data_IF_054142320101
#
_entry.id   IF_054142320101
#
_cell.length_a   1.000
_cell.length_b   1.000
_cell.length_c   1.000
_cell.angle_alpha   90.00
_cell.angle_beta   90.00
_cell.angle_gamma   90.00
#
_symmetry.space_group_name_H-M   'P 1'
#
loop_
_entity.id
_entity.type
_entity.pdbx_description
1 polymer ?
#
# COMPACT_ATOMS: atom_id res chain seq x y z
N UNK A 1 -46.44 -28.42 -30.12
CA UNK A 1 -46.75 -27.50 -28.97
C UNK A 1 -46.07 -27.59 -27.82
N UNK A 2 -46.26 -28.66 -27.17
CA UNK A 2 -45.38 -29.01 -26.16
C UNK A 2 -44.08 -29.57 -25.80
N UNK A 3 -43.46 -29.93 -26.88
CA UNK A 3 -41.68 -29.78 -26.99
C UNK A 3 -41.09 -29.15 -27.10
N UNK A 4 -41.96 -27.48 -28.14
CA UNK A 4 -41.12 -26.56 -27.93
C UNK A 4 -40.93 -25.57 -26.69
N UNK A 5 -42.62 -25.73 -26.17
CA UNK A 5 -41.94 -25.01 -24.68
C UNK A 5 -41.58 -25.47 -24.18
N UNK A 6 -41.54 -27.32 -23.93
CA UNK A 6 -40.33 -27.82 -22.76
C UNK A 6 -38.81 -27.30 -23.22
N UNK A 7 -38.57 -27.39 -24.33
CA UNK A 7 -37.18 -26.69 -24.94
C UNK A 7 -36.85 -25.51 -24.76
N UNK A 8 -37.71 -24.38 -24.87
CA UNK A 8 -37.67 -22.81 -24.35
C UNK A 8 -37.54 -23.11 -23.09
N UNK A 9 -38.51 -23.86 -22.02
CA UNK A 9 -38.18 -23.92 -20.37
C UNK A 9 -36.66 -24.64 -20.07
N UNK A 10 -36.67 -25.09 -20.72
CA UNK A 10 -34.92 -26.14 -20.43
C UNK A 10 -33.90 -24.79 -20.66
N UNK A 11 -33.88 -24.16 -21.74
CA UNK A 11 -33.07 -23.12 -22.24
C UNK A 11 -32.90 -22.09 -21.03
N UNK A 12 -34.48 -21.88 -20.69
CA UNK A 12 -34.37 -20.67 -19.83
C UNK A 12 -33.92 -21.00 -18.41
N UNK A 13 -33.52 -21.87 -18.27
CA UNK A 13 -33.11 -22.54 -16.77
C UNK A 13 -31.63 -22.72 -16.91
N UNK A 14 -31.05 -23.42 -17.96
CA UNK A 14 -29.71 -23.36 -18.26
C UNK A 14 -29.13 -21.75 -18.31
N UNK A 15 -29.71 -20.72 -19.04
CA UNK A 15 -29.62 -19.50 -19.09
C UNK A 15 -29.25 -19.06 -17.86
N UNK A 16 -30.54 -19.31 -16.90
CA UNK A 16 -30.33 -18.81 -15.72
C UNK A 16 -29.19 -19.46 -14.53
N UNK A 17 -29.21 -20.60 -14.60
CA UNK A 17 -27.84 -21.29 -14.11
C UNK A 17 -26.61 -20.39 -14.33
N UNK A 18 -26.25 -20.04 -15.87
CA UNK A 18 -25.15 -19.64 -16.18
C UNK A 18 -24.91 -18.03 -15.65
N UNK A 19 -26.33 -17.45 -15.28
CA UNK A 19 -26.14 -16.24 -14.95
C UNK A 19 -26.14 -16.11 -13.47
N UNK A 20 -26.61 -17.40 -12.51
CA UNK A 20 -26.14 -17.60 -11.17
C UNK A 20 -24.92 -17.69 -11.40
N UNK A 21 -23.93 -18.48 -11.98
CA UNK A 21 -22.62 -19.24 -11.78
C UNK A 21 -21.64 -17.60 -11.81
N UNK A 22 -22.00 -16.63 -13.01
CA UNK A 22 -21.30 -15.44 -13.31
C UNK A 22 -21.51 -14.84 -12.23
N UNK A 23 -22.52 -13.88 -11.22
CA UNK A 23 -22.88 -13.82 -10.20
C UNK A 23 -22.04 -14.02 -8.92
N UNK A 24 -22.03 -15.47 -8.55
CA UNK A 24 -20.93 -16.21 -8.03
C UNK A 24 -19.60 -15.83 -8.56
N UNK A 25 -19.29 -16.09 -9.42
CA UNK A 25 -17.67 -16.03 -9.82
C UNK A 25 -17.51 -14.37 -9.22
N UNK A 26 -18.51 -13.24 -9.72
CA UNK A 26 -18.02 -12.00 -9.59
C UNK A 26 -17.90 -11.59 -8.16
N UNK A 27 -18.51 -12.04 -7.12
CA UNK A 27 -18.63 -11.86 -5.89
C UNK A 27 -17.46 -12.59 -5.40
N UNK A 28 -16.77 -13.77 -5.97
CA UNK A 28 -15.84 -14.35 -5.72
C UNK A 28 -14.51 -13.33 -5.84
N UNK A 29 -15.04 -12.75 -7.03
CA UNK A 29 -13.59 -11.91 -7.72
C UNK A 29 -13.08 -10.51 -7.02
N UNK A 30 -14.63 -10.38 -6.43
CA UNK A 30 -14.50 -8.93 -5.55
C UNK A 30 -13.90 -8.77 -3.65
N UNK A 31 -14.13 -10.30 -3.27
CA UNK A 31 -13.96 -11.06 -2.47
C UNK A 31 -12.37 -11.28 -2.31
N UNK A 32 -12.04 -11.65 -3.41
CA UNK A 32 -10.38 -11.87 -3.94
C UNK A 32 -9.54 -10.53 -3.95
N UNK A 33 -10.32 -9.14 -4.53
CA UNK A 33 -9.58 -7.89 -4.73
C UNK A 33 -9.81 -7.34 -2.72
N UNK A 34 -10.88 -7.67 -2.65
CA UNK A 34 -10.96 -6.84 -1.43
C UNK A 34 -9.42 -7.52 -0.33
N UNK A 35 -9.52 -8.63 -0.04
CA UNK A 35 -8.40 -9.37 0.38
C UNK A 35 -7.26 -8.90 -0.07
N UNK A 36 -6.97 -9.06 -1.49
CA UNK A 36 -5.37 -8.51 -1.76
C UNK A 36 -4.97 -6.96 -1.44
N UNK A 37 -6.04 -6.45 -1.56
CA UNK A 37 -6.24 -4.61 -0.75
C UNK A 37 -5.90 -4.54 0.16
N UNK A 38 -6.43 -5.53 1.21
CA UNK A 38 -5.73 -5.28 3.18
C UNK A 38 -4.62 -6.12 3.15
N UNK A 39 -4.40 -6.63 2.21
CA UNK A 39 -2.88 -7.39 2.58
C UNK A 39 -1.76 -6.26 1.82
N UNK A 40 -1.94 -5.36 0.43
CA UNK A 40 -1.38 -4.68 -0.03
C UNK A 40 -0.98 -3.68 0.97
N UNK A 41 -2.07 -3.25 1.94
CA UNK A 41 -1.87 -2.09 2.53
C UNK A 41 -1.26 -2.49 3.83
N UNK A 42 -1.55 -3.56 4.38
CA UNK A 42 -0.51 -3.70 5.45
C UNK A 42 1.22 -4.13 5.50
N UNK A 43 1.28 -4.48 4.18
CA UNK A 43 2.22 -4.65 3.82
C UNK A 43 2.74 -3.06 3.53
N UNK A 44 2.25 -2.21 3.20
CA UNK A 44 2.91 -0.75 2.93
C UNK A 44 2.93 -0.05 4.45
N UNK A 45 1.92 -0.64 5.56
CA UNK A 45 1.93 -0.03 6.82
C UNK A 45 2.89 -0.49 7.19
N UNK A 46 3.19 -2.41 6.98
CA UNK A 46 4.69 -2.38 8.26
C UNK A 46 6.06 -1.85 6.85
N UNK A 47 6.09 -1.80 5.48
CA UNK A 47 7.44 -0.97 5.27
C UNK A 47 7.39 -0.13 6.04
N UNK A 48 6.30 0.99 6.13
CA UNK A 48 6.38 2.31 6.73
C UNK A 48 6.89 2.14 8.38
N UNK A 49 6.27 1.48 8.74
CA UNK A 49 6.95 1.17 10.41
C UNK A 49 7.88 0.98 10.28
N UNK A 50 8.55 -0.19 9.97
CA UNK A 50 10.11 -0.50 9.45
C UNK A 50 11.19 1.14 9.48
N UNK A 51 10.55 1.60 8.22
CA UNK A 51 11.72 2.84 7.61
C UNK A 51 11.15 3.72 8.97
N UNK A 52 10.34 4.15 9.89
CA UNK A 52 10.24 4.78 10.68
C UNK A 52 11.37 4.41 11.96
N UNK A 53 10.94 2.94 12.44
CA UNK A 53 12.26 2.25 13.25
C UNK A 53 13.52 2.82 12.62
N UNK A 54 14.09 2.81 11.39
CA UNK A 54 15.69 2.55 11.13
C UNK A 54 15.68 4.11 10.84
N UNK A 55 14.66 5.43 11.40
CA UNK A 55 15.49 6.68 11.65
C UNK A 55 15.53 6.94 13.33
N UNK A 56 15.64 5.68 13.76
CA UNK A 56 15.89 6.16 15.53
C UNK A 56 14.35 6.64 16.16
N UNK A 57 13.23 7.33 15.28
CA UNK A 57 12.23 7.82 16.24
C UNK A 57 11.52 6.60 17.24
N UNK A 58 11.62 6.82 18.29
CA UNK A 58 10.53 5.61 19.24
C UNK A 58 9.15 5.38 18.70
N UNK A 59 8.85 4.09 18.80
CA UNK A 59 7.35 3.90 18.06
C UNK A 59 6.54 3.54 18.87
N UNK A 60 7.06 3.69 20.08
CA UNK A 60 6.31 3.58 21.22
C UNK A 60 5.53 4.78 21.28
N UNK A 61 6.19 5.44 20.91
CA UNK A 61 5.49 7.30 21.36
C UNK A 61 4.37 7.42 19.79
N UNK A 62 3.05 6.41 20.52
CA UNK A 62 2.09 6.34 19.31
C UNK A 62 1.42 7.88 19.44
N UNK A 63 1.08 8.42 20.03
CA UNK A 63 0.08 9.88 20.02
C UNK A 63 1.83 11.23 19.21
N UNK A 64 2.72 11.04 19.73
CA UNK A 64 3.46 11.48 18.34
C UNK A 64 3.29 11.90 17.23
N UNK A 65 3.32 10.42 17.05
CA UNK A 65 3.73 10.01 15.24
C UNK A 65 2.40 10.20 14.59
N UNK A 66 1.10 9.82 15.43
CA UNK A 66 -0.30 10.38 14.76
C UNK A 66 -0.29 11.93 14.72
N UNK A 67 0.22 12.69 15.99
CA UNK A 67 -0.24 14.01 15.63
C UNK A 67 0.86 14.47 14.75
N UNK A 68 1.84 13.97 14.38
CA UNK A 68 2.70 14.76 13.18
C UNK A 68 2.03 13.83 11.78
N UNK A 69 1.59 13.30 11.78
CA UNK A 69 0.71 12.63 10.27
C UNK A 69 -0.44 13.69 10.39
N UNK A 70 -1.06 13.89 11.75
CA UNK A 70 -2.67 14.92 11.37
C UNK A 70 -1.98 16.47 10.54
N UNK A 71 -0.68 16.36 11.13
CA UNK A 71 -0.01 17.74 10.56
C UNK A 71 0.36 17.97 9.12
N UNK A 72 0.81 16.74 8.85
CA UNK A 72 1.43 16.49 7.72
C UNK A 72 -0.08 16.61 6.69
N UNK A 73 -0.77 16.02 7.09
CA UNK A 73 -2.16 15.91 6.53
C UNK A 73 -2.80 17.24 5.99
N UNK A 74 -2.31 18.02 6.66
CA UNK A 74 -3.28 19.52 6.90
C UNK A 74 -1.92 20.23 6.21
N UNK A 75 -0.81 19.79 6.34
CA UNK A 75 -0.05 20.56 5.20
C UNK A 75 0.13 20.04 3.87
N UNK A 76 -0.48 19.43 3.84
CA UNK A 76 -0.65 18.88 2.17
C UNK A 76 -2.12 19.40 1.94
N UNK A 77 -3.03 19.38 2.73
CA UNK A 77 -4.15 20.19 1.96
C UNK A 77 -4.11 21.85 2.08
N UNK A 78 -3.10 22.30 2.70
CA UNK A 78 -2.42 23.89 2.57
C UNK A 78 -1.81 24.02 0.95
N UNK A 79 -0.69 22.77 1.07
CA UNK A 79 -0.02 22.94 -0.42
C UNK A 79 -0.63 22.64 -1.48
N UNK A 80 -1.80 22.12 -1.78
CA UNK A 80 -2.53 21.68 -2.90
C UNK A 80 -3.95 22.85 -3.38
N UNK A 81 -3.79 23.62 -2.45
CA UNK A 81 -4.85 24.57 -2.06
C UNK A 81 -4.10 25.95 -2.97
N UNK A 82 -2.66 25.70 -3.51
CA UNK A 82 -2.29 26.90 -3.97
C UNK A 82 -1.97 28.18 -2.92
N UNK A 83 -2.56 27.98 -2.00
CA UNK A 83 -2.78 29.29 -1.29
C UNK A 83 -1.75 29.90 -0.08
N UNK A 84 -0.91 28.76 -0.07
CA UNK A 84 0.21 28.94 0.79
C UNK A 84 1.70 28.06 0.16
N UNK A 85 2.31 28.95 -0.89
CA UNK A 85 3.78 29.23 -0.84
C UNK A 85 4.92 28.19 0.04
N UNK A 86 4.56 28.72 1.34
CA UNK A 86 4.95 28.18 2.48
C UNK A 86 4.93 26.60 2.53
N UNK A 87 3.89 26.90 2.58
CA UNK A 87 3.19 24.97 2.67
C UNK A 87 4.15 24.07 2.04
N UNK A 88 3.94 24.13 0.81
CA UNK A 88 4.77 23.67 -0.61
C UNK A 88 6.24 23.53 -0.24
N UNK A 89 6.72 24.40 0.25
CA UNK A 89 8.40 24.49 0.48
C UNK A 89 8.03 23.65 1.66
N UNK A 90 7.46 23.65 2.76
CA UNK A 90 7.83 22.38 3.85
C UNK A 90 7.89 21.16 2.87
N UNK A 91 6.27 20.87 2.26
CA UNK A 91 6.65 19.91 2.07
C UNK A 91 7.66 19.28 1.05
N UNK A 92 8.08 19.78 0.05
CA UNK A 92 9.83 19.48 -0.64
C UNK A 92 10.43 19.53 0.26
N UNK A 93 10.76 20.31 1.58
CA UNK A 93 11.26 20.15 2.44
C UNK A 93 11.74 18.63 3.24
N UNK A 94 10.42 18.59 3.34
CA UNK A 94 10.21 16.75 4.07
C UNK A 94 10.78 15.41 2.88
N UNK A 95 10.13 16.06 1.68
CA UNK A 95 10.72 15.01 1.09
C UNK A 95 12.22 14.61 1.02
N UNK A 96 13.06 15.97 0.83
CA UNK A 96 14.56 16.08 0.55
C UNK A 96 15.09 15.28 1.64
N UNK A 97 14.29 15.67 2.88
CA UNK A 97 14.91 14.57 3.94
C UNK A 97 15.06 13.47 3.82
N UNK A 98 13.62 13.07 3.33
CA UNK A 98 13.48 11.72 2.90
C UNK A 98 14.87 11.12 2.17
N UNK A 99 14.79 11.58 1.07
CA UNK A 99 15.91 11.51 -0.15
C UNK A 99 17.26 11.22 0.25
N UNK A 100 17.52 12.07 1.33
CA UNK A 100 18.94 11.94 1.89
C UNK A 100 18.99 10.98 2.83
N UNK A 101 17.98 10.48 3.80
CA UNK A 101 17.46 9.64 4.29
C UNK A 101 18.08 8.36 3.75
N UNK A 102 17.24 7.73 2.57
CA UNK A 102 17.02 6.51 1.86
C UNK A 102 18.72 6.72 1.09
N UNK A 103 19.25 7.86 0.65
CA UNK A 103 20.83 7.53 0.04
C UNK A 103 22.06 7.28 1.46
N UNK A 104 21.20 7.44 2.59
CA UNK A 104 22.64 7.13 3.70
C UNK A 104 21.71 5.50 4.05
N UNK A 105 20.81 5.36 3.76
CA UNK A 105 20.73 3.99 4.26
C UNK A 105 21.19 3.06 3.06
N UNK A 106 21.31 3.31 1.88
CA UNK A 106 22.06 2.83 0.82
C UNK A 106 23.19 2.49 1.02
N UNK A 107 24.02 3.57 1.20
CA UNK A 107 25.83 3.35 2.06
C UNK A 107 25.69 3.06 2.54
N UNK A 108 24.78 2.81 4.22
CA UNK A 108 25.16 2.22 4.93
C UNK A 108 25.05 0.77 4.81
N UNK A 109 23.70 -0.13 3.89
CA UNK A 109 23.83 -1.23 3.38
C UNK A 109 24.99 -1.82 2.81
N UNK A 110 25.58 -1.10 1.75
CA UNK A 110 26.63 -1.25 1.01
C UNK A 110 27.83 -1.55 1.50
N UNK A 111 28.36 -0.81 2.94
CA UNK A 111 29.32 -1.04 3.44
C UNK A 111 28.88 -2.48 4.60
N UNK A 112 27.81 -2.51 5.11
CA UNK A 112 27.93 -3.69 5.44
C UNK A 112 28.10 -5.08 4.88
N UNK A 113 27.36 -4.85 3.52
CA UNK A 113 27.74 -5.85 2.72
C UNK A 113 29.28 -6.16 2.58
N UNK A 114 29.71 -4.88 2.39
CA UNK A 114 31.30 -4.78 1.84
C UNK A 114 32.12 -5.40 3.09
N UNK A 115 31.77 -4.96 4.50
CA UNK A 115 32.25 -5.36 5.97
C UNK A 115 32.20 -7.29 5.74
N UNK A 116 30.95 -7.80 5.54
CA UNK A 116 30.08 -9.65 5.69
C UNK A 116 31.53 -10.21 4.74
N UNK A 117 31.34 -9.61 3.08
CA UNK A 117 32.28 -9.94 2.23
C UNK A 117 33.72 -10.02 2.87
N UNK A 118 34.42 -8.89 3.11
CA UNK A 118 35.55 -8.69 3.83
C UNK A 118 36.10 -9.90 4.79
N UNK A 119 35.08 -10.24 6.13
CA UNK A 119 35.07 -11.10 6.87
C UNK A 119 34.56 -12.63 6.54
N UNK A 120 34.52 -12.55 5.22
CA UNK A 120 34.55 -14.51 4.42
C UNK A 120 35.94 -14.27 3.86
N UNK A 121 36.32 -13.17 3.44
CA UNK A 121 37.74 -13.63 2.97
C UNK A 121 38.87 -13.88 3.57
N UNK A 122 38.63 -13.66 4.92
CA UNK A 122 39.55 -13.20 6.27
C UNK A 122 39.07 -14.64 6.61
N UNK A 123 38.25 -15.28 6.48
CA UNK A 123 37.85 -16.93 7.31
C UNK A 123 38.61 -17.92 6.60
#
# INVERSE_FOLDING_TARGET
>A
MNKRLSKLHDMQKILNQKVEAAKRAQRNLNREKRTLKKKLMQETLMDLAVMIQKTGYPIENQALIVGMALHGKELLKRADREESPEAKNEVIGYMKKYDEFLAALKQKESKEESTVVNDDDDA
#
